data_IF_620790297740
#
_entry.id   IF_620790297740
#
_cell.length_a   1.000
_cell.length_b   1.000
_cell.length_c   1.000
_cell.angle_alpha   90.00
_cell.angle_beta   90.00
_cell.angle_gamma   90.00
#
_symmetry.space_group_name_H-M   'P 1'
#
loop_
_entity.id
_entity.type
_entity.pdbx_description
1 polymer ?
#
# COMPACT_ATOMS: atom_id res chain seq x y z
N UNK A 1 -34.66 -7.23 -30.96
CA UNK A 1 -34.29 -6.09 -29.86
C UNK A 1 -33.84 -7.28 -28.85
N UNK A 2 -34.71 -8.65 -28.55
CA UNK A 2 -34.00 -10.19 -27.98
C UNK A 2 -32.93 -10.19 -27.99
N UNK A 3 -32.54 -10.60 -29.83
CA UNK A 3 -31.24 -11.51 -29.79
C UNK A 3 -29.52 -10.49 -30.23
N UNK A 4 -30.12 -9.09 -29.70
CA UNK A 4 -29.03 -8.57 -29.38
C UNK A 4 -29.17 -8.23 -28.02
N UNK A 5 -30.15 -8.31 -27.12
CA UNK A 5 -29.69 -8.94 -25.12
C UNK A 5 -28.90 -9.29 -24.69
N UNK A 6 -28.67 -10.04 -25.62
CA UNK A 6 -27.68 -11.38 -24.98
C UNK A 6 -26.13 -11.43 -24.75
N UNK A 7 -25.51 -10.08 -25.94
CA UNK A 7 -24.20 -9.88 -26.41
C UNK A 7 -23.60 -9.03 -25.50
N UNK A 8 -24.02 -7.80 -25.09
CA UNK A 8 -23.07 -6.99 -24.39
C UNK A 8 -23.12 -6.48 -22.82
N UNK A 9 -23.50 -7.71 -22.41
CA UNK A 9 -22.96 -7.29 -20.59
C UNK A 9 -21.80 -8.11 -20.11
N UNK A 10 -20.77 -7.00 -19.82
CA UNK A 10 -19.38 -7.34 -19.07
C UNK A 10 -19.57 -6.76 -17.95
N UNK A 11 -19.76 -7.96 -17.28
CA UNK A 11 -19.67 -7.77 -15.77
C UNK A 11 -18.06 -7.35 -15.62
N UNK A 12 -17.40 -6.60 -15.13
CA UNK A 12 -16.18 -6.47 -14.75
C UNK A 12 -15.40 -7.47 -13.54
N UNK A 13 -14.67 -8.33 -14.19
CA UNK A 13 -13.60 -8.33 -12.82
C UNK A 13 -13.13 -6.51 -12.45
N UNK A 14 -13.85 -6.38 -10.93
CA UNK A 14 -12.69 -5.24 -10.09
C UNK A 14 -11.56 -5.30 -10.20
N UNK A 15 -10.90 -3.95 -11.09
CA UNK A 15 -10.07 -3.74 -12.27
C UNK A 15 -8.96 -5.28 -12.31
N UNK A 16 -8.86 -6.05 -13.45
CA UNK A 16 -8.23 -6.88 -13.80
C UNK A 16 -6.79 -6.07 -13.90
N UNK A 17 -6.90 -5.15 -13.77
CA UNK A 17 -5.30 -4.00 -13.70
C UNK A 17 -4.53 -4.77 -12.09
N UNK A 18 -4.76 -5.50 -11.20
CA UNK A 18 -4.22 -6.14 -10.58
C UNK A 18 -3.37 -7.66 -11.33
N UNK A 19 -3.72 -8.11 -12.39
CA UNK A 19 -3.18 -8.51 -13.45
C UNK A 19 -2.24 -8.19 -14.32
N UNK A 20 -2.46 -7.07 -14.06
CA UNK A 20 -0.82 -6.13 -14.64
C UNK A 20 -0.53 -4.65 -14.35
N UNK A 21 -0.29 -4.95 -13.02
CA UNK A 21 0.30 -3.78 -12.00
C UNK A 21 1.71 -4.73 -12.30
N UNK A 22 2.35 -4.64 -13.30
CA UNK A 22 3.93 -4.39 -12.70
C UNK A 22 3.91 -3.26 -12.16
N UNK A 23 4.49 -3.23 -10.80
CA UNK A 23 4.09 -2.34 -9.79
C UNK A 23 3.02 -1.46 -8.98
N UNK A 24 2.38 -2.70 -8.21
CA UNK A 24 2.02 -2.47 -7.26
C UNK A 24 2.85 -1.80 -6.14
N UNK A 25 4.12 -2.07 -6.20
CA UNK A 25 4.92 -1.22 -5.19
C UNK A 25 5.41 0.25 -5.45
N UNK A 26 5.53 0.12 -6.82
CA UNK A 26 6.16 1.72 -7.57
C UNK A 26 4.47 2.64 -7.93
N UNK A 27 3.12 2.34 -8.06
CA UNK A 27 1.97 2.95 -7.82
C UNK A 27 1.86 3.50 -6.58
N UNK A 28 1.76 2.40 -5.53
CA UNK A 28 1.77 2.97 -4.12
C UNK A 28 2.11 4.09 -4.05
N UNK A 29 3.55 3.77 -3.79
CA UNK A 29 4.48 4.41 -3.33
C UNK A 29 4.13 5.91 -4.55
N UNK A 30 3.59 6.36 -5.48
CA UNK A 30 3.35 7.36 -6.46
C UNK A 30 2.44 7.96 -5.67
N UNK A 31 1.21 7.23 -5.76
CA UNK A 31 -0.11 8.09 -5.08
C UNK A 31 -0.25 8.35 -3.74
N UNK A 32 0.90 7.70 -2.69
CA UNK A 32 1.04 7.99 -1.12
C UNK A 32 1.81 9.45 -1.09
N UNK A 33 2.67 9.83 -1.88
CA UNK A 33 3.15 11.03 -2.80
C UNK A 33 2.18 12.18 -2.71
N UNK A 34 1.26 12.50 -3.40
CA UNK A 34 0.39 12.90 -3.35
C UNK A 34 -0.15 13.79 -2.14
N UNK A 35 0.22 13.22 -0.94
CA UNK A 35 -0.26 14.25 0.49
C UNK A 35 1.22 14.66 0.80
N UNK A 36 2.10 14.58 0.12
CA UNK A 36 3.08 15.05 0.82
C UNK A 36 2.97 16.61 1.98
N UNK A 37 3.22 16.67 3.24
CA UNK A 37 3.12 17.56 3.93
C UNK A 37 4.50 18.51 3.88
N UNK A 38 4.35 19.41 2.70
CA UNK A 38 5.46 20.11 1.94
C UNK A 38 5.68 21.14 3.19
N UNK A 39 5.69 20.65 4.30
CA UNK A 39 6.43 21.46 5.61
C UNK A 39 7.61 21.13 6.33
N UNK A 40 7.99 19.67 5.93
CA UNK A 40 9.12 18.76 6.21
C UNK A 40 10.40 19.01 5.07
N UNK A 41 11.38 19.61 5.72
CA UNK A 41 12.57 19.77 5.04
C UNK A 41 13.31 18.44 4.86
N UNK A 42 13.44 17.93 3.54
CA UNK A 42 14.23 16.70 3.25
C UNK A 42 15.59 16.86 2.92
N UNK A 43 16.10 15.68 3.22
CA UNK A 43 17.80 15.47 2.69
C UNK A 43 17.92 14.34 1.90
N UNK A 44 18.27 13.90 0.74
CA UNK A 44 19.15 12.93 0.50
C UNK A 44 20.44 12.27 0.94
N UNK A 45 20.57 11.55 1.22
CA UNK A 45 21.69 10.50 1.63
C UNK A 45 22.15 9.19 1.38
N UNK A 46 22.75 9.28 0.10
CA UNK A 46 23.14 7.88 -0.30
C UNK A 46 21.34 7.75 -0.92
N UNK A 47 21.03 6.59 -0.74
CA UNK A 47 19.91 6.36 -1.72
C UNK A 47 18.68 6.72 -0.88
N UNK A 48 18.73 7.17 0.67
CA UNK A 48 17.61 7.01 1.48
C UNK A 48 17.29 9.25 1.16
N UNK A 49 16.07 9.12 1.53
CA UNK A 49 15.27 10.40 2.07
C UNK A 49 15.00 10.59 3.18
N UNK A 50 15.74 11.41 3.96
CA UNK A 50 15.98 12.04 5.45
C UNK A 50 14.98 13.03 5.87
N UNK A 51 14.57 13.30 6.97
CA UNK A 51 14.29 14.14 7.63
C UNK A 51 15.61 15.38 7.88
N UNK A 52 15.46 16.02 7.23
CA UNK A 52 16.81 17.25 7.45
C UNK A 52 16.52 18.22 8.60
N UNK A 53 15.73 18.02 9.93
CA UNK A 53 15.60 18.42 11.03
C UNK A 53 14.72 17.13 12.03
N UNK A 54 15.45 17.22 13.34
CA UNK A 54 14.60 16.59 14.60
C UNK A 54 13.42 16.49 14.24
N UNK A 55 12.26 15.13 15.01
CA UNK A 55 11.16 15.10 15.06
C UNK A 55 10.28 16.33 16.13
N UNK A 56 9.47 16.91 15.76
CA UNK A 56 9.40 17.90 16.84
C UNK A 56 7.13 18.05 16.86
N UNK A 57 7.11 16.83 16.92
CA UNK A 57 5.67 16.42 17.26
C UNK A 57 5.10 16.50 18.27
N UNK A 58 4.18 16.85 18.83
CA UNK A 58 3.29 16.31 20.18
C UNK A 58 1.61 15.71 20.07
N UNK A 59 1.66 14.99 18.95
CA UNK A 59 0.78 14.01 18.60
C UNK A 59 1.24 13.09 17.97
N UNK A 60 0.38 11.74 18.02
CA UNK A 60 0.55 10.50 17.32
C UNK A 60 -0.05 10.61 15.84
N UNK A 61 0.63 10.09 14.84
CA UNK A 61 -0.50 10.14 13.43
C UNK A 61 -2.19 9.96 13.49
N UNK A 62 -2.54 9.40 14.50
CA UNK A 62 -3.92 9.14 14.51
C UNK A 62 -4.73 10.89 14.30
N UNK A 63 -3.69 11.16 15.92
CA UNK A 63 -4.12 12.78 16.11
C UNK A 63 -4.03 12.84 17.17
N UNK A 64 -3.88 11.74 18.33
CA UNK A 64 -4.11 11.74 19.67
C UNK A 64 -2.32 12.44 20.38
N UNK A 65 -2.89 13.51 20.93
CA UNK A 65 -1.79 14.16 22.10
C UNK A 65 -1.32 13.42 22.76
N UNK A 66 0.19 13.40 22.74
CA UNK A 66 1.78 13.03 23.62
C UNK A 66 1.75 13.73 24.69
N UNK A 67 1.78 13.77 26.16
CA UNK A 67 1.98 14.31 27.01
C UNK A 67 3.16 14.71 26.53
N UNK A 68 3.28 16.30 27.49
CA UNK A 68 4.34 16.86 27.88
C UNK A 68 4.73 16.55 29.39
N UNK A 69 6.21 15.82 29.46
CA UNK A 69 6.12 15.63 30.97
C UNK A 69 7.86 16.30 31.36
N UNK A 70 7.72 17.53 32.28
CA UNK A 70 8.69 18.15 32.93
C UNK A 70 9.31 18.01 34.17
N UNK A 71 9.17 17.04 34.41
CA UNK A 71 8.80 17.05 35.84
C UNK A 71 10.25 15.31 36.38
N UNK A 72 11.15 15.57 36.72
CA UNK A 72 11.92 14.39 36.49
C UNK A 72 11.04 12.92 37.62
N UNK A 73 10.77 13.58 38.32
CA UNK A 73 10.17 12.44 39.36
C UNK A 73 8.93 11.31 38.43
N UNK A 74 7.99 12.45 38.31
CA UNK A 74 7.15 12.07 37.13
C UNK A 74 7.57 11.34 35.79
N UNK A 75 8.87 11.70 35.34
CA UNK A 75 9.50 11.04 33.84
C UNK A 75 9.73 10.11 33.93
N UNK A 76 10.58 9.52 35.18
CA UNK A 76 11.15 8.14 35.92
C UNK A 76 9.82 7.43 36.12
N UNK A 77 8.69 7.40 36.42
CA UNK A 77 7.69 6.58 36.49
C UNK A 77 6.79 6.26 35.16
N UNK A 78 7.16 6.99 34.45
CA UNK A 78 6.70 6.60 32.59
C UNK A 78 6.52 5.19 32.43
N UNK A 79 5.13 5.35 31.89
CA UNK A 79 5.24 3.62 31.22
C UNK A 79 4.27 4.07 30.02
N UNK A 80 4.28 5.11 29.39
CA UNK A 80 3.23 5.42 28.24
C UNK A 80 3.97 6.59 27.47
N UNK A 81 3.80 6.63 26.35
CA UNK A 81 4.34 7.86 25.69
C UNK A 81 4.14 9.12 26.10
N UNK A 82 5.68 10.14 26.40
CA UNK A 82 5.48 11.39 26.34
C UNK A 82 6.84 11.87 25.88
N UNK A 83 6.64 13.22 25.88
CA UNK A 83 8.11 14.64 25.18
C UNK A 83 8.44 14.97 26.06
N UNK A 84 9.70 15.98 26.00
CA UNK A 84 10.12 17.15 26.90
C UNK A 84 10.86 18.17 25.88
N UNK A 85 10.87 19.09 26.14
CA UNK A 85 12.20 19.87 25.30
C UNK A 85 13.65 19.83 25.83
N UNK A 86 14.69 19.83 25.89
CA UNK A 86 15.69 19.52 26.09
C UNK A 86 15.97 20.58 27.50
N UNK A 87 16.61 20.18 28.60
CA UNK A 87 16.11 20.88 29.95
C UNK A 87 15.17 21.94 29.95
N UNK A 88 13.76 21.07 29.89
CA UNK A 88 12.69 21.67 29.46
C UNK A 88 12.49 22.97 29.43
N UNK A 89 12.95 23.38 28.36
CA UNK A 89 13.29 25.16 27.61
C UNK A 89 12.58 25.05 26.12
N UNK A 90 11.55 25.80 26.31
CA UNK A 90 11.06 25.75 24.84
C UNK A 90 11.55 26.29 23.71
N UNK A 91 12.95 27.16 23.88
CA UNK A 91 13.70 27.37 23.27
C UNK A 91 14.72 26.26 22.64
N UNK A 92 15.29 25.62 23.14
CA UNK A 92 16.14 24.38 22.93
C UNK A 92 14.89 23.62 21.80
N UNK A 93 13.50 23.49 22.38
CA UNK A 93 12.72 22.83 21.80
C UNK A 93 12.61 23.58 20.21
N UNK A 94 12.80 24.56 19.70
CA UNK A 94 13.00 25.45 18.37
C UNK A 94 14.29 24.75 18.16
N UNK A 95 15.28 24.61 18.30
CA UNK A 95 16.59 24.49 18.02
C UNK A 95 16.41 23.02 17.66
N UNK A 96 16.37 22.08 18.86
CA UNK A 96 16.94 20.95 18.99
C UNK A 96 15.45 19.62 18.45
N UNK A 97 14.34 20.51 18.84
CA UNK A 97 13.10 19.29 18.60
C UNK A 97 12.65 18.88 20.00
N UNK A 98 11.82 17.61 19.80
CA UNK A 98 11.28 16.98 21.13
C UNK A 98 12.55 15.87 21.60
N UNK A 99 12.36 15.53 22.90
CA UNK A 99 12.83 14.12 23.03
C UNK A 99 11.68 13.45 23.51
N UNK A 100 11.73 11.98 22.73
CA UNK A 100 10.81 11.24 23.13
C UNK A 100 11.09 10.32 24.50
N UNK A 101 9.89 9.76 24.78
CA UNK A 101 10.76 7.94 25.35
C UNK A 101 10.18 7.13 24.47
N UNK A 102 11.03 5.57 24.45
CA UNK A 102 10.44 4.58 23.67
C UNK A 102 8.89 4.17 23.66
N UNK A 103 8.23 4.20 25.15
CA UNK A 103 7.01 4.11 24.78
C UNK A 103 6.02 5.37 23.70
N UNK A 104 6.78 6.65 23.41
CA UNK A 104 5.87 7.02 22.28
C UNK A 104 6.42 6.79 21.09
N UNK A 105 7.73 6.57 21.14
CA UNK A 105 8.55 5.41 19.98
C UNK A 105 7.48 4.37 19.33
N UNK A 106 7.54 3.57 20.30
CA UNK A 106 7.07 2.32 19.79
C UNK A 106 5.37 2.29 20.33
N UNK A 107 4.53 3.09 20.25
CA UNK A 107 3.28 3.39 20.60
C UNK A 107 2.50 2.62 19.28
N UNK A 108 1.77 1.78 19.39
CA UNK A 108 0.97 1.69 17.61
C UNK A 108 -0.22 2.42 16.93
N UNK A 109 0.03 4.03 17.47
CA UNK A 109 -0.47 4.89 16.63
C UNK A 109 0.19 6.00 16.38
N UNK A 110 1.47 5.82 16.33
CA UNK A 110 2.72 6.25 15.31
C UNK A 110 2.97 7.45 15.43
N UNK A 111 4.99 7.16 15.69
CA UNK A 111 5.18 9.04 16.25
C UNK A 111 5.51 9.50 14.98
N UNK A 112 5.98 8.76 13.91
CA UNK A 112 5.80 9.22 12.77
C UNK A 112 5.52 9.87 11.81
N UNK A 113 4.98 11.27 11.11
CA UNK A 113 3.82 11.55 10.29
C UNK A 113 3.91 10.71 9.24
N UNK A 114 2.54 11.28 8.29
CA UNK A 114 2.13 9.93 7.08
C UNK A 114 3.24 9.81 6.21
N UNK A 115 3.62 9.03 5.49
CA UNK A 115 4.79 8.66 4.59
C UNK A 115 5.97 8.85 5.19
N UNK A 116 6.41 8.92 6.04
CA UNK A 116 7.69 8.93 7.15
C UNK A 116 7.49 7.81 7.93
N UNK A 117 8.33 6.82 8.26
CA UNK A 117 8.90 6.02 9.46
C UNK A 117 10.45 6.25 10.04
N UNK A 118 10.15 6.04 11.52
CA UNK A 118 11.59 5.90 12.76
C UNK A 118 12.17 4.55 11.49
N UNK A 119 13.72 5.04 11.44
CA UNK A 119 14.36 4.13 10.89
C UNK A 119 14.99 2.80 11.53
N UNK A 120 15.14 1.69 10.77
CA UNK A 120 15.36 0.60 11.04
C UNK A 120 16.78 0.53 11.68
N UNK A 121 17.31 -0.44 12.57
CA UNK A 121 18.84 -0.93 12.03
C UNK A 121 19.55 -0.75 10.81
N UNK A 122 18.92 -1.58 10.18
CA UNK A 122 19.05 -1.62 8.71
C UNK A 122 19.79 -0.02 7.90
N UNK A 123 18.75 0.67 8.17
CA UNK A 123 18.66 1.96 7.74
C UNK A 123 19.58 3.10 8.30
N UNK A 124 19.77 2.41 9.32
CA UNK A 124 20.88 3.40 10.07
C UNK A 124 22.02 2.56 9.60
N UNK A 125 22.58 1.82 9.31
CA UNK A 125 23.64 1.20 8.76
C UNK A 125 23.63 1.99 7.42
N UNK A 126 22.44 2.32 6.70
CA UNK A 126 22.92 2.68 5.40
C UNK A 126 23.29 3.84 4.87
N UNK A 127 22.87 4.54 6.25
CA UNK A 127 22.98 6.01 6.53
C UNK A 127 24.99 6.13 6.54
N UNK A 128 25.13 5.20 7.66
CA UNK A 128 26.61 5.44 7.79
C UNK A 128 27.59 4.55 7.16
N UNK A 129 27.12 4.04 6.14
CA UNK A 129 27.65 3.29 4.78
C UNK A 129 27.35 4.76 3.30
N UNK A 130 26.73 5.39 3.14
CA UNK A 130 26.41 6.39 2.65
C UNK A 130 27.30 7.95 2.51
N UNK A 131 27.79 7.87 4.01
CA UNK A 131 28.93 9.03 4.31
C UNK A 131 30.08 8.73 4.59
N UNK A 132 30.24 7.22 4.78
CA UNK A 132 31.87 6.49 4.61
C UNK A 132 31.71 6.56 6.06
N UNK A 133 30.75 6.76 7.32
CA UNK A 133 31.18 6.98 8.59
C UNK A 133 32.12 7.87 8.66
N UNK A 134 31.81 8.87 8.22
CA UNK A 134 32.08 10.41 8.56
C UNK A 134 30.56 11.58 9.06
N UNK A 135 30.69 11.00 10.28
CA UNK A 135 30.29 12.26 10.96
C UNK A 135 29.61 13.21 11.01
N UNK A 136 31.22 14.41 10.50
CA UNK A 136 30.75 15.78 10.59
C UNK A 136 30.60 16.07 9.17
N UNK A 137 29.93 14.91 8.10
CA UNK A 137 29.54 14.97 7.23
C UNK A 137 27.46 15.05 7.55
N UNK A 138 27.27 14.71 8.67
CA UNK A 138 25.89 14.63 9.14
C UNK A 138 25.79 16.01 10.39
N UNK A 139 26.66 16.04 10.72
CA UNK A 139 26.49 17.32 11.82
C UNK A 139 26.11 19.08 11.01
N UNK A 140 25.35 19.59 11.82
CA UNK A 140 25.33 20.77 11.82
C UNK A 140 26.90 21.70 11.44
N UNK A 141 27.00 23.16 10.61
CA UNK A 141 28.24 23.75 10.60
C UNK A 141 27.94 24.85 12.19
N UNK A 142 29.72 24.25 12.31
CA UNK A 142 29.64 25.23 13.61
C UNK A 142 29.22 25.22 15.14
N UNK A 143 28.53 23.76 14.84
CA UNK A 143 28.42 23.37 16.04
C UNK A 143 29.01 22.51 16.64
N UNK A 144 29.21 22.24 18.12
CA UNK A 144 30.13 21.63 18.65
C UNK A 144 31.12 22.37 19.57
N UNK A 145 32.11 21.32 20.20
CA UNK A 145 33.06 22.10 21.92
C UNK A 145 34.24 21.99 21.10
N UNK A 146 34.99 21.20 20.20
CA UNK A 146 36.08 21.19 19.31
C UNK A 146 35.48 21.76 18.13
N UNK A 147 36.91 22.94 17.36
CA UNK A 147 36.55 23.63 16.17
C UNK A 147 35.52 24.06 15.33
N UNK A 148 34.43 23.11 15.55
CA UNK A 148 33.10 23.37 14.27
C UNK A 148 33.23 22.70 13.11
N UNK A 149 34.14 21.54 13.60
CA UNK A 149 34.18 20.75 12.14
C UNK A 149 33.02 19.87 11.65
N UNK A 150 32.16 19.93 11.86
CA UNK A 150 30.50 19.95 11.10
C UNK A 150 30.59 20.91 9.79
N UNK A 151 30.30 20.19 8.61
CA UNK A 151 30.61 20.52 7.21
C UNK A 151 29.22 19.94 7.02
N UNK A 152 28.70 19.41 7.23
CA UNK A 152 26.91 19.04 7.02
C UNK A 152 26.64 18.72 5.46
N UNK A 153 27.62 17.93 4.87
CA UNK A 153 27.94 18.20 3.65
C UNK A 153 26.27 17.33 3.22
N UNK A 154 25.95 16.51 3.82
CA UNK A 154 24.95 15.19 3.69
C UNK A 154 23.38 16.40 3.59
N UNK A 155 23.56 17.22 4.50
CA UNK A 155 22.28 17.99 4.84
C UNK A 155 21.42 17.61 5.59
N UNK A 156 21.84 16.70 6.67
CA UNK A 156 21.09 15.79 7.89
C UNK A 156 21.04 16.96 9.12
N UNK A 157 21.82 17.85 9.00
CA UNK A 157 21.95 18.96 10.26
C UNK A 157 22.23 18.41 11.77
N UNK A 158 22.10 17.22 11.69
CA UNK A 158 21.90 16.22 13.59
C UNK A 158 22.76 16.96 14.51
N UNK A 159 21.47 18.28 14.88
CA UNK A 159 21.27 18.76 15.96
C UNK A 159 21.46 18.25 17.15
N UNK A 160 22.70 18.76 18.36
CA UNK A 160 23.18 18.15 19.49
C UNK A 160 22.72 18.28 20.64
N UNK A 161 21.04 17.65 20.51
CA UNK A 161 20.15 17.56 20.95
C UNK A 161 20.45 17.23 22.77
N UNK A 162 21.61 16.54 23.30
CA UNK A 162 21.48 15.76 24.27
C UNK A 162 20.42 14.75 24.36
N UNK A 163 20.47 14.21 25.54
CA UNK A 163 19.56 13.22 26.17
C UNK A 163 18.92 13.13 27.77
N UNK A 164 17.99 13.07 27.68
CA UNK A 164 17.54 12.78 29.24
C UNK A 164 17.43 11.21 29.69
N UNK A 165 17.80 11.23 30.72
CA UNK A 165 17.88 9.64 31.32
C UNK A 165 16.80 9.22 32.17
N UNK A 166 16.48 8.13 32.40
CA UNK A 166 15.23 7.47 33.02
C UNK A 166 14.83 8.25 34.15
N UNK A 167 16.32 8.70 34.91
CA UNK A 167 15.93 9.07 36.26
C UNK A 167 15.58 10.62 36.20
N UNK A 168 15.16 11.30 35.50
CA UNK A 168 15.01 12.43 34.56
C UNK A 168 16.07 13.88 34.33
N UNK A 169 17.46 13.44 34.45
CA UNK A 169 18.52 14.02 34.20
C UNK A 169 18.63 14.41 32.46
N UNK A 170 19.05 15.60 32.39
CA UNK A 170 19.69 15.94 31.35
C UNK A 170 21.04 16.25 31.05
N UNK A 171 21.56 15.16 30.23
CA UNK A 171 23.16 15.62 29.76
C UNK A 171 23.29 15.54 28.22
N UNK A 172 24.67 15.71 28.00
CA UNK A 172 25.19 16.11 26.74
C UNK A 172 24.70 17.01 25.78
N UNK A 173 23.77 18.29 25.73
CA UNK A 173 23.78 19.23 24.77
C UNK A 173 25.16 19.79 24.58
N UNK A 174 25.07 20.03 22.89
CA UNK A 174 25.94 20.12 22.14
C UNK A 174 27.30 19.49 22.58
N UNK A 175 26.99 18.26 23.32
CA UNK A 175 28.30 17.35 23.07
C UNK A 175 27.80 15.95 22.70
N UNK A 176 26.65 15.17 22.41
CA UNK A 176 26.31 14.16 21.85
C UNK A 176 25.12 14.59 21.60
N UNK A 177 24.42 13.18 20.64
CA UNK A 177 22.82 12.83 20.28
C UNK A 177 22.96 11.78 19.94
N UNK A 178 21.42 11.39 20.56
CA UNK A 178 21.30 9.75 20.43
C UNK A 178 19.73 10.13 19.46
N UNK A 179 19.65 8.86 18.61
CA UNK A 179 18.65 9.09 18.13
C UNK A 179 17.20 7.36 17.95
N UNK A 180 16.43 7.66 18.31
CA UNK A 180 15.90 6.27 18.81
C UNK A 180 15.71 5.75 17.34
N UNK A 181 15.74 4.18 17.14
CA UNK A 181 15.28 3.45 16.05
C UNK A 181 14.07 2.77 16.17
N UNK A 182 13.77 1.69 14.69
CA UNK A 182 12.11 1.22 15.30
C UNK A 182 12.72 -0.63 15.63
N UNK A 183 13.47 -0.62 15.86
CA UNK A 183 14.12 -2.43 15.97
C UNK A 183 14.01 -2.63 17.14
N UNK A 184 12.70 -3.53 18.17
CA UNK A 184 12.73 -4.03 19.10
C UNK A 184 13.04 -5.73 18.76
N UNK A 185 14.42 -6.37 19.42
CA UNK A 185 14.84 -7.26 19.61
C UNK A 185 14.58 -7.37 21.22
N UNK A 186 14.38 -8.76 21.42
CA UNK A 186 14.10 -9.47 22.86
C UNK A 186 15.18 -8.88 24.15
N UNK A 187 15.97 -7.92 24.08
CA UNK A 187 16.83 -7.33 24.67
C UNK A 187 17.63 -6.01 24.41
N UNK A 188 17.20 -5.42 23.01
CA UNK A 188 17.71 -4.11 22.41
C UNK A 188 17.68 -3.06 21.50
N UNK A 189 17.20 -2.29 21.72
CA UNK A 189 16.64 -0.89 21.19
C UNK A 189 18.21 -0.24 20.79
N UNK A 190 18.21 -0.37 18.91
CA UNK A 190 19.43 0.71 18.46
C UNK A 190 19.11 2.16 18.49
N UNK A 191 19.93 2.26 18.85
CA UNK A 191 19.95 4.33 18.96
C UNK A 191 21.27 4.04 18.31
N UNK A 192 21.20 5.04 17.23
CA UNK A 192 22.60 5.76 16.18
C UNK A 192 23.03 6.84 17.12
N UNK A 193 23.93 7.14 17.60
CA UNK A 193 24.96 7.93 18.39
C UNK A 193 25.92 8.58 17.45
N UNK A 194 25.98 10.06 17.26
CA UNK A 194 26.62 10.80 16.93
C UNK A 194 27.18 12.02 17.77
N UNK A 195 28.93 11.95 18.00
CA UNK A 195 29.52 12.04 18.97
C UNK A 195 30.39 13.44 18.98
N UNK A 196 31.24 14.32 19.76
CA UNK A 196 31.87 15.37 19.38
C UNK A 196 33.31 15.13 20.03
N UNK A 197 33.51 13.89 20.76
CA UNK A 197 34.82 13.27 20.85
C UNK A 197 35.39 12.27 19.61
N UNK A 198 35.42 12.74 18.85
CA UNK A 198 35.48 12.00 16.77
C UNK A 198 34.66 12.28 16.21
N UNK A 199 34.95 11.40 14.89
CA UNK A 199 34.26 11.87 13.66
C UNK A 199 33.22 10.93 13.59
N UNK A 200 33.17 9.72 14.51
CA UNK A 200 32.51 8.86 14.14
C UNK A 200 31.10 8.33 14.37
N UNK A 201 30.42 7.41 13.40
CA UNK A 201 28.96 6.87 13.87
C UNK A 201 28.54 5.65 14.87
N UNK A 202 28.47 5.61 15.86
CA UNK A 202 28.26 4.26 16.81
C UNK A 202 26.81 3.90 16.72
N UNK A 203 26.45 2.68 16.48
CA UNK A 203 25.22 2.04 17.10
C UNK A 203 25.47 1.63 18.38
N UNK A 204 24.42 1.70 19.46
CA UNK A 204 24.74 1.42 20.82
C UNK A 204 23.14 0.43 21.61
N UNK A 205 23.54 -0.13 22.08
CA UNK A 205 22.24 -1.22 22.84
C UNK A 205 21.95 -1.39 23.47
N UNK A 206 21.77 -0.27 24.62
CA UNK A 206 22.53 -0.49 26.23
C UNK A 206 21.24 0.69 26.90
N UNK A 207 19.92 0.93 26.49
CA UNK A 207 19.51 2.02 27.43
C UNK A 207 18.06 1.47 27.69
N UNK A 208 17.05 2.41 28.85
CA UNK A 208 16.09 2.00 29.28
C UNK A 208 14.90 3.08 28.54
N UNK A 209 13.57 2.45 28.58
CA UNK A 209 12.56 2.73 27.97
C UNK A 209 11.98 4.04 27.80
N UNK A 210 12.26 4.88 29.29
CA UNK A 210 11.77 5.80 30.31
C UNK A 210 13.05 6.83 29.46
N UNK A 211 14.18 6.52 28.12
CA UNK A 211 15.61 7.48 28.10
C UNK A 211 14.26 8.78 27.24
N UNK A 212 14.85 10.01 27.33
CA UNK A 212 14.06 11.02 26.19
C UNK A 212 15.48 10.74 25.59
N UNK A 213 15.31 10.71 23.77
CA UNK A 213 16.19 10.93 22.90
C UNK A 213 15.68 11.33 21.66
N UNK A 214 16.38 11.78 20.96
CA UNK A 214 15.20 12.66 19.59
C UNK A 214 14.79 11.55 18.51
N UNK A 215 14.18 12.37 17.81
CA UNK A 215 13.89 11.23 16.67
C UNK A 215 14.22 11.69 15.48
N UNK A 216 14.63 10.58 14.21
CA UNK A 216 14.67 11.35 12.74
C UNK A 216 14.39 10.43 12.00
N UNK A 217 13.47 10.72 11.61
CA UNK A 217 12.39 9.51 10.69
C UNK A 217 13.34 9.48 8.56
N UNK A 218 13.03 8.32 8.12
CA UNK A 218 13.38 8.07 6.67
C UNK A 218 12.12 8.21 5.91
N UNK A 219 12.33 8.49 5.29
CA UNK A 219 10.73 8.63 4.19
C UNK A 219 10.57 7.32 3.25
N UNK A 220 9.28 6.88 3.19
CA UNK A 220 9.02 5.26 3.22
C UNK A 220 9.46 4.88 1.47
N UNK A 221 9.60 5.57 0.90
CA UNK A 221 10.03 5.55 -0.31
C UNK A 221 12.04 4.54 -0.43
N UNK A 222 12.83 4.72 0.67
CA UNK A 222 14.12 4.45 0.34
C UNK A 222 13.96 3.12 0.69
N UNK A 223 13.36 2.45 1.49
CA UNK A 223 13.56 0.52 1.66
C UNK A 223 13.07 -0.07 0.33
N UNK A 224 12.68 0.36 -0.44
CA UNK A 224 12.79 -0.85 -1.73
C UNK A 224 13.78 -0.67 -2.98
N UNK A 225 14.93 0.39 -2.79
CA UNK A 225 16.01 0.51 -3.94
C UNK A 225 17.09 -0.29 -2.52
N UNK A 226 17.34 -0.15 -1.73
CA UNK A 226 18.57 -0.95 -0.89
C UNK A 226 18.05 -2.46 -0.97
N UNK A 227 16.45 -2.86 -0.68
CA UNK A 227 16.58 -4.08 -0.75
C UNK A 227 16.84 -4.87 -1.92
N UNK A 228 16.33 -4.17 -3.45
CA UNK A 228 16.58 -4.59 -4.63
C UNK A 228 18.44 -5.50 -4.24
N UNK A 229 19.14 -3.83 -4.39
CA UNK A 229 21.19 -3.82 -4.95
C UNK A 229 21.23 -5.60 -2.90
N UNK A 230 20.36 -5.08 -2.17
CA UNK A 230 20.75 -6.44 -1.05
C UNK A 230 20.92 -7.51 -1.64
N UNK A 231 19.55 -7.93 -2.31
CA UNK A 231 19.07 -9.16 -2.94
C UNK A 231 19.84 -9.08 -4.24
N UNK A 232 20.61 -8.13 -4.57
CA UNK A 232 21.15 -8.74 -5.88
C UNK A 232 22.81 -9.26 -5.35
N UNK A 233 22.91 -8.94 -4.34
CA UNK A 233 24.39 -9.22 -4.03
C UNK A 233 24.03 -10.73 -3.27
N UNK A 234 23.06 -10.53 -2.96
CA UNK A 234 23.17 -12.16 -1.95
C UNK A 234 22.57 -13.41 -3.26
N UNK A 235 22.29 -12.82 -4.70
CA UNK A 235 21.96 -13.67 -5.75
C UNK A 235 23.37 -13.99 -6.01
N UNK A 236 24.22 -12.76 -6.19
CA UNK A 236 25.53 -13.22 -6.67
C UNK A 236 26.79 -13.79 -5.29
N UNK A 237 26.40 -14.14 -4.20
CA UNK A 237 27.32 -14.67 -2.87
C UNK A 237 27.10 -16.26 -3.10
N UNK A 238 25.42 -16.26 -2.84
CA UNK A 238 24.36 -17.54 -2.81
C UNK A 238 23.65 -18.01 -3.74
N UNK A 239 24.17 -18.40 -5.55
CA UNK A 239 22.90 -18.72 -6.10
C UNK A 239 22.67 -19.78 -6.18
N UNK A 240 22.44 -20.64 -4.96
CA UNK A 240 21.94 -21.87 -4.64
C UNK A 240 21.43 -21.88 -3.35
N UNK A 241 21.00 -20.97 -2.13
CA UNK A 241 20.57 -20.81 -1.08
C UNK A 241 18.64 -20.65 -1.51
N UNK A 242 18.25 -21.20 -0.66
CA UNK A 242 16.80 -21.06 -1.06
C UNK A 242 15.85 -19.81 -0.84
N UNK A 243 15.98 -18.60 0.08
CA UNK A 243 15.55 -17.30 0.07
C UNK A 243 16.22 -16.84 -1.07
N UNK A 244 18.19 -17.40 -1.36
CA UNK A 244 18.30 -16.15 -2.87
C UNK A 244 17.37 -16.10 -4.04
N UNK A 245 17.09 -18.02 -4.21
CA UNK A 245 16.12 -17.93 -5.18
C UNK A 245 15.25 -17.89 -5.40
N UNK A 246 14.71 -17.24 -4.07
CA UNK A 246 13.19 -17.16 -4.34
C UNK A 246 13.12 -15.67 -4.19
N UNK A 247 13.49 -14.75 -3.91
CA UNK A 247 14.04 -13.20 -3.95
C UNK A 247 14.71 -13.01 -5.35
N UNK A 248 15.30 -14.04 -6.07
CA UNK A 248 15.36 -13.73 -7.57
C UNK A 248 14.16 -13.77 -8.30
N UNK A 249 13.21 -14.89 -8.12
CA UNK A 249 12.13 -15.17 -8.38
C UNK A 249 10.90 -14.07 -8.35
N UNK A 250 11.06 -13.67 -7.27
CA UNK A 250 10.53 -12.41 -6.92
C UNK A 250 10.76 -11.23 -7.96
N UNK A 251 12.13 -10.82 -7.96
CA UNK A 251 12.38 -10.04 -9.12
C UNK A 251 12.25 -10.43 -10.75
N UNK A 252 11.87 -11.03 -10.88
CA UNK A 252 11.98 -11.59 -12.21
C UNK A 252 10.16 -11.64 -12.47
N UNK A 253 9.73 -11.75 -11.61
CA UNK A 253 8.35 -11.84 -11.81
C UNK A 253 7.68 -10.46 -11.39
N UNK A 254 8.45 -9.28 -11.23
CA UNK A 254 8.14 -8.12 -10.71
C UNK A 254 8.32 -7.81 -12.41
N UNK A 255 9.43 -7.92 -13.18
CA UNK A 255 10.14 -7.72 -14.39
C UNK A 255 9.30 -8.51 -15.79
N UNK A 256 7.90 -9.17 -15.60
CA UNK A 256 7.44 -9.95 -15.98
C UNK A 256 7.90 -11.08 -16.71
N UNK A 257 9.26 -11.69 -16.38
CA UNK A 257 10.09 -12.64 -16.85
C UNK A 257 9.38 -13.94 -15.88
N UNK A 258 8.07 -14.15 -15.85
CA UNK A 258 7.45 -15.27 -15.33
C UNK A 258 7.90 -16.45 -15.48
N UNK A 259 8.81 -17.19 -16.82
CA UNK A 259 9.52 -18.24 -17.11
C UNK A 259 10.73 -18.19 -16.05
N UNK A 260 11.53 -16.86 -16.16
CA UNK A 260 12.65 -17.39 -15.43
C UNK A 260 12.42 -17.32 -14.08
N UNK A 261 11.29 -16.36 -13.28
CA UNK A 261 11.23 -16.68 -11.74
C UNK A 261 10.17 -18.08 -11.49
N UNK A 262 9.52 -18.76 -12.52
CA UNK A 262 9.14 -20.17 -11.97
C UNK A 262 10.60 -20.92 -11.96
N UNK A 263 11.66 -20.69 -13.16
CA UNK A 263 12.92 -21.81 -12.36
C UNK A 263 13.21 -21.04 -11.11
N UNK A 264 13.62 -19.94 -10.28
CA UNK A 264 14.58 -20.02 -9.55
C UNK A 264 13.05 -20.06 -8.05
N UNK A 265 11.92 -20.19 -8.35
CA UNK A 265 10.90 -20.48 -7.23
C UNK A 265 10.75 -22.30 -7.30
N UNK A 266 11.29 -22.57 -8.52
CA UNK A 266 11.30 -24.12 -8.49
C UNK A 266 12.57 -24.68 -7.35
N UNK A 267 14.16 -24.11 -7.79
CA UNK A 267 15.05 -24.17 -7.14
C UNK A 267 14.58 -23.51 -5.46
N UNK A 268 14.42 -22.64 -5.20
CA UNK A 268 13.74 -22.03 -3.86
C UNK A 268 12.95 -23.50 -2.98
N UNK A 269 11.72 -23.99 -3.89
CA UNK A 269 11.09 -24.96 -3.25
C UNK A 269 11.87 -26.61 -3.36
N UNK A 270 13.03 -26.66 -3.98
CA UNK A 270 13.86 -28.05 -4.75
C UNK A 270 14.67 -27.89 -2.65
N UNK A 271 15.18 -26.75 -2.73
CA UNK A 271 15.67 -26.73 -1.12
C UNK A 271 14.77 -26.60 0.15
N UNK A 272 13.89 -26.15 0.08
CA UNK A 272 12.73 -25.93 0.88
C UNK A 272 11.79 -26.66 0.94
N UNK A 273 11.40 -27.34 0.64
CA UNK A 273 9.60 -28.27 0.05
C UNK A 273 8.56 -27.47 0.82
N UNK A 274 8.78 -27.15 2.34
CA UNK A 274 8.03 -26.51 2.66
C UNK A 274 7.54 -24.74 2.95
N UNK A 275 8.69 -24.47 1.69
CA UNK A 275 7.92 -22.88 2.03
C UNK A 275 6.78 -22.61 0.89
N UNK A 276 5.40 -22.06 2.39
CA UNK A 276 4.35 -21.80 0.91
C UNK A 276 4.49 -20.85 0.47
N UNK A 277 4.83 -19.59 0.93
CA UNK A 277 5.32 -18.63 -0.40
C UNK A 277 5.89 -19.09 -1.42
N UNK A 278 7.13 -19.59 -1.39
CA UNK A 278 7.23 -20.37 -2.55
C UNK A 278 6.84 -21.00 -3.82
N UNK A 279 5.65 -21.58 -2.86
CA UNK A 279 4.31 -22.04 -3.96
C UNK A 279 3.17 -21.43 -4.41
N UNK A 280 3.25 -20.42 -3.16
CA UNK A 280 2.51 -19.20 -4.09
C UNK A 280 2.63 -18.77 -4.79
N UNK A 281 3.46 -18.24 -5.06
CA UNK A 281 4.22 -17.06 -5.90
C UNK A 281 4.89 -17.69 -7.09
N UNK A 282 5.24 -19.01 -7.33
CA UNK A 282 5.29 -19.86 -8.20
C UNK A 282 3.40 -20.20 -9.20
N UNK A 283 3.32 -20.45 -8.45
CA UNK A 283 1.76 -20.10 -8.48
C UNK A 283 0.85 -18.94 -9.53
N UNK A 284 1.12 -17.86 -8.92
CA UNK A 284 1.13 -16.44 -9.49
C UNK A 284 1.96 -16.56 -10.63
N UNK A 285 3.34 -17.15 -10.94
CA UNK A 285 3.88 -16.69 -12.33
C UNK A 285 3.13 -17.55 -13.34
N UNK A 286 2.81 -19.02 -12.84
CA UNK A 286 1.77 -19.61 -13.90
C UNK A 286 0.80 -19.45 -14.05
N UNK A 287 -0.21 -18.51 -13.09
CA UNK A 287 -1.24 -17.94 -13.34
C UNK A 287 -0.96 -16.60 -14.60
N UNK A 288 -0.02 -16.01 -14.54
CA UNK A 288 -0.13 -14.94 -15.71
C UNK A 288 0.46 -15.56 -17.05
N UNK A 289 0.85 -16.52 -17.00
CA UNK A 289 1.40 -17.28 -18.35
C UNK A 289 -0.24 -18.53 -19.06
N UNK A 290 -0.99 -18.24 -18.02
CA UNK A 290 -2.34 -19.39 -18.44
C UNK A 290 -2.51 -20.27 -18.30
N UNK A 291 -1.35 -20.96 -17.44
CA UNK A 291 -1.45 -21.95 -16.80
C UNK A 291 -1.91 -22.53 -15.54
N UNK A 292 -3.20 -21.81 -15.50
CA UNK A 292 -3.70 -22.21 -14.69
C UNK A 292 -4.21 -23.65 -13.83
N UNK A 293 -4.45 -24.62 -14.51
CA UNK A 293 -4.15 -25.89 -14.04
C UNK A 293 -2.93 -26.47 -12.82
N UNK A 294 -1.87 -25.66 -13.36
CA UNK A 294 -0.44 -25.66 -12.50
C UNK A 294 -0.47 -24.70 -11.61
N UNK A 295 -0.80 -23.84 -11.79
CA UNK A 295 -1.20 -23.10 -10.73
C UNK A 295 -1.77 -23.33 -9.59
N UNK A 296 -3.03 -23.76 -10.07
CA UNK A 296 -3.85 -24.80 -9.02
C UNK A 296 -3.33 -25.88 -7.86
N UNK A 297 -2.56 -26.39 -8.66
CA UNK A 297 -1.74 -27.36 -7.90
C UNK A 297 -0.88 -26.77 -6.61
N UNK A 298 0.29 -25.50 -6.80
CA UNK A 298 1.16 -24.57 -6.43
C UNK A 298 0.18 -24.54 -5.23
N UNK A 299 -0.98 -23.55 -5.69
CA UNK A 299 -1.77 -23.02 -4.66
C UNK A 299 -2.47 -24.18 -3.38
N UNK A 300 -2.80 -25.52 -3.98
CA UNK A 300 -3.10 -26.39 -3.13
C UNK A 300 -1.82 -26.78 -2.17
N UNK A 301 -0.52 -26.65 -2.74
CA UNK A 301 0.66 -26.70 -1.67
C UNK A 301 0.59 -25.73 -0.70
N UNK A 302 0.50 -24.93 -1.46
CA UNK A 302 0.56 -23.01 0.00
C UNK A 302 -0.36 -23.68 0.76
N UNK A 303 -1.47 -23.91 0.55
CA UNK A 303 -3.26 -23.44 1.13
C UNK A 303 -2.29 -24.99 2.17
N UNK A 304 -1.92 -26.06 1.93
CA UNK A 304 -1.69 -27.36 3.08
C UNK A 304 -0.42 -27.15 4.26
N UNK A 305 0.38 -26.13 3.70
CA UNK A 305 1.65 -25.89 4.61
C UNK A 305 1.14 -24.94 5.36
N UNK A 306 0.16 -23.58 4.28
CA UNK A 306 0.07 -21.99 5.56
C UNK A 306 -1.33 -22.25 5.16
N UNK A 307 -2.01 -22.89 5.86
CA UNK A 307 -4.12 -23.04 5.61
C UNK A 307 -4.80 -21.52 5.94
N UNK A 308 -4.06 -20.59 6.51
CA UNK A 308 -4.76 -19.46 7.12
C UNK A 308 -4.27 -18.19 6.40
N UNK A 309 -3.61 -18.50 4.89
CA UNK A 309 -3.54 -17.36 4.07
C UNK A 309 -4.35 -16.93 2.99
N UNK A 310 -5.00 -16.17 3.19
CA UNK A 310 -6.54 -16.01 2.90
C UNK A 310 -5.75 -15.65 0.85
N UNK A 311 -4.95 -15.01 0.85
CA UNK A 311 -4.41 -14.81 -0.90
C UNK A 311 -4.42 -16.61 -1.81
N UNK A 312 -3.75 -17.05 -0.75
CA UNK A 312 -3.96 -18.58 -1.51
C UNK A 312 -5.26 -18.76 -2.43
N UNK A 313 -6.01 -19.17 -1.26
CA UNK A 313 -7.68 -19.41 -1.53
C UNK A 313 -8.01 -18.90 -2.68
N UNK A 314 -7.82 -17.32 -2.94
CA UNK A 314 -8.48 -16.38 -3.21
C UNK A 314 -7.61 -16.28 -5.07
N UNK A 315 -6.63 -16.71 -5.17
CA UNK A 315 -5.86 -16.71 -6.18
C UNK A 315 -6.02 -18.58 -6.73
N UNK A 316 -6.61 -19.44 -6.21
CA UNK A 316 -6.43 -20.50 -6.43
C UNK A 316 -7.97 -20.40 -7.26
N UNK A 317 -8.94 -19.52 -6.67
CA UNK A 317 -10.40 -19.19 -6.71
C UNK A 317 -10.05 -18.57 -8.20
N UNK A 318 -9.31 -17.59 -8.31
CA UNK A 318 -9.51 -16.97 -9.75
C UNK A 318 -8.85 -17.86 -11.02
N UNK A 319 -7.88 -18.73 -10.79
CA UNK A 319 -7.27 -20.07 -11.48
C UNK A 319 -8.86 -20.42 -12.27
N UNK A 320 -9.80 -21.17 -10.76
CA UNK A 320 -10.68 -22.19 -11.11
C UNK A 320 -11.77 -21.36 -12.10
N UNK A 321 -11.74 -20.00 -11.64
CA UNK A 321 -12.75 -19.22 -12.70
C UNK A 321 -12.47 -18.79 -14.12
N UNK A 322 -10.75 -18.68 -14.67
CA UNK A 322 -10.54 -18.55 -15.86
C UNK A 322 -10.92 -20.21 -16.82
N UNK A 323 -10.53 -21.29 -16.24
CA UNK A 323 -11.57 -22.37 -16.48
C UNK A 323 -12.82 -23.03 -16.22
N UNK A 324 -13.55 -21.45 -15.92
CA UNK A 324 -14.86 -21.59 -15.72
C UNK A 324 -15.73 -22.60 -14.63
N UNK A 325 -15.04 -22.79 -13.77
CA UNK A 325 -15.48 -23.51 -12.69
C UNK A 325 -15.74 -22.45 -11.58
N UNK A 326 -16.84 -21.90 -12.04
CA UNK A 326 -17.24 -20.77 -11.19
C UNK A 326 -17.67 -21.27 -9.82
N UNK A 327 -18.24 -22.52 -9.63
CA UNK A 327 -18.48 -23.22 -8.50
C UNK A 327 -17.76 -23.70 -7.78
N UNK A 328 -16.26 -24.12 -8.02
CA UNK A 328 -15.12 -24.19 -7.52
C UNK A 328 -14.33 -22.37 -6.79
N UNK A 329 -14.83 -21.47 -7.51
CA UNK A 329 -13.90 -20.35 -7.42
C UNK A 329 -14.65 -19.59 -6.66
N UNK A 330 -16.32 -19.67 -6.33
CA UNK A 330 -17.45 -19.35 -5.36
C UNK A 330 -16.78 -19.85 -3.68
N UNK A 331 -16.24 -21.34 -4.00
CA UNK A 331 -15.50 -21.82 -2.18
C UNK A 331 -14.38 -21.39 -2.17
N UNK A 332 -13.77 -21.39 -3.12
CA UNK A 332 -12.59 -20.71 -2.60
C UNK A 332 -12.58 -19.05 -2.11
N UNK A 333 -13.27 -17.76 -2.55
CA UNK A 333 -13.49 -16.75 -2.56
C UNK A 333 -13.88 -16.84 -1.02
N UNK A 334 -14.96 -17.69 -0.56
CA UNK A 334 -15.85 -18.07 0.53
C UNK A 334 -14.28 -17.98 1.66
N UNK A 335 -13.90 -19.25 1.38
CA UNK A 335 -12.89 -19.56 2.29
C UNK A 335 -11.49 -18.17 2.42
N UNK A 336 -11.17 -17.80 1.83
CA UNK A 336 -10.44 -16.26 1.47
C UNK A 336 -11.42 -15.43 2.57
N UNK A 337 -12.59 -15.01 2.13
CA UNK A 337 -13.40 -14.58 3.04
C UNK A 337 -13.52 -14.50 4.74
N UNK A 338 -13.53 -15.99 4.75
CA UNK A 338 -13.44 -16.60 6.24
C UNK A 338 -12.45 -16.25 7.08
N UNK A 339 -11.33 -16.37 6.43
CA UNK A 339 -9.82 -16.11 7.00
C UNK A 339 -9.74 -14.95 6.85
N UNK A 340 -9.82 -13.67 6.07
CA UNK A 340 -9.80 -12.09 6.32
C UNK A 340 -11.65 -11.74 5.75
N UNK A 341 -11.98 -11.51 6.64
CA UNK A 341 -13.30 -10.34 6.72
C UNK A 341 -13.60 -9.47 5.84
N UNK A 342 -12.87 -8.38 5.63
CA UNK A 342 -12.86 -7.54 4.85
C UNK A 342 -12.27 -7.00 3.04
N UNK A 343 -11.88 -8.70 3.18
CA UNK A 343 -11.44 -8.68 1.61
C UNK A 343 -12.27 -8.58 0.77
N UNK A 344 -11.88 -7.18 0.27
CA UNK A 344 -13.27 -7.03 -1.29
C UNK A 344 -12.69 -7.13 -2.08
N UNK A 345 -11.90 -7.96 -2.50
CA UNK A 345 -11.52 -8.67 -4.06
C UNK A 345 -12.17 -10.06 -3.93
N UNK A 346 -12.13 -10.36 -2.71
CA UNK A 346 -12.47 -11.69 -2.58
C UNK A 346 -14.51 -12.18 -3.09
N UNK A 347 -15.14 -10.81 -2.42
CA UNK A 347 -16.45 -10.45 -2.21
C UNK A 347 -16.49 -10.36 -3.64
N UNK A 348 -15.77 -9.23 -4.72
CA UNK A 348 -16.51 -8.97 -5.99
C UNK A 348 -16.38 -9.48 -7.14
N UNK A 349 -15.05 -10.65 -6.71
CA UNK A 349 -14.98 -11.90 -7.50
C UNK A 349 -15.74 -13.28 -7.32
N UNK A 350 -16.08 -13.33 -5.67
CA UNK A 350 -17.35 -14.13 -5.88
C UNK A 350 -18.92 -13.54 -5.98
N UNK A 351 -18.88 -12.27 -6.31
CA UNK A 351 -20.22 -12.10 -6.80
C UNK A 351 -20.04 -12.12 -8.48
N UNK A 352 -19.34 -11.74 -9.17
CA UNK A 352 -19.12 -12.19 -10.43
C UNK A 352 -19.53 -13.72 -10.65
N UNK A 353 -18.79 -14.69 -9.92
CA UNK A 353 -19.09 -15.68 -10.08
C UNK A 353 -20.51 -16.28 -9.85
N UNK A 354 -20.65 -15.48 -8.96
CA UNK A 354 -22.17 -16.16 -8.32
C UNK A 354 -23.01 -15.34 -9.74
N UNK A 355 -23.24 -14.07 -10.34
CA UNK A 355 -23.92 -13.78 -11.28
C UNK A 355 -23.20 -14.53 -12.29
N UNK A 356 -22.34 -14.98 -13.22
CA UNK A 356 -22.09 -15.96 -13.93
C UNK A 356 -22.90 -17.12 -13.99
N UNK A 357 -23.06 -17.84 -12.74
CA UNK A 357 -24.36 -18.43 -12.18
C UNK A 357 -25.68 -17.93 -12.50
N UNK A 358 -25.81 -16.71 -12.75
CA UNK A 358 -27.05 -16.08 -12.76
C UNK A 358 -27.92 -16.28 -11.29
N UNK A 359 -27.32 -16.60 -10.33
CA UNK A 359 -27.35 -15.42 -8.79
C UNK A 359 -27.05 -14.58 -8.94
N UNK A 360 -27.97 -13.46 -9.19
CA UNK A 360 -27.83 -12.03 -8.94
C UNK A 360 -28.06 -11.51 -8.10
N UNK A 361 -28.93 -12.14 -7.01
CA UNK A 361 -29.08 -11.37 -5.60
C UNK A 361 -28.03 -12.04 -4.41
N UNK A 362 -27.14 -13.03 -4.81
CA UNK A 362 -26.05 -13.58 -3.98
C UNK A 362 -25.03 -12.91 -4.55
N UNK A 363 -25.10 -12.19 -5.99
CA UNK A 363 -23.93 -11.44 -6.24
C UNK A 363 -23.84 -9.61 -5.60
N UNK A 364 -25.23 -9.68 -5.58
CA UNK A 364 -25.85 -8.23 -5.13
C UNK A 364 -25.18 -8.01 -3.57
N UNK A 365 -25.38 -8.86 -3.00
CA UNK A 365 -24.99 -9.05 -1.56
C UNK A 365 -23.58 -8.80 -1.43
N UNK A 366 -22.33 -9.60 -2.26
CA UNK A 366 -21.50 -9.48 -2.27
C UNK A 366 -20.68 -8.08 -2.98
N UNK A 367 -21.41 -7.11 -3.90
CA UNK A 367 -21.10 -5.82 -4.07
C UNK A 367 -21.17 -5.02 -3.18
N UNK A 368 -22.69 -5.34 -2.01
CA UNK A 368 -23.18 -4.62 -1.52
C UNK A 368 -21.57 -4.42 -0.26
N UNK A 369 -21.17 -5.86 0.27
CA UNK A 369 -20.04 -5.50 1.21
C UNK A 369 -18.78 -5.37 0.49
N UNK A 370 -18.60 -5.38 -0.77
CA UNK A 370 -17.61 -4.67 -1.23
C UNK A 370 -17.40 -2.57 -1.03
N UNK A 371 -18.80 -2.43 -1.22
CA UNK A 371 -19.07 -1.09 -1.43
C UNK A 371 -19.08 -0.37 0.61
N UNK A 372 -19.38 -1.49 1.52
CA UNK A 372 -19.62 -1.46 3.02
C UNK A 372 -17.60 -1.17 3.22
N UNK A 373 -16.69 -2.00 2.57
CA UNK A 373 -15.45 -2.20 3.10
C UNK A 373 -15.02 -0.68 2.41
N UNK A 374 -15.27 -0.58 0.82
CA UNK A 374 -14.42 0.35 0.34
C UNK A 374 -15.86 1.18 -1.15
N UNK A 375 -16.86 2.11 -0.15
CA UNK A 375 -17.19 3.23 -0.68
C UNK A 375 -17.16 3.66 -2.39
N UNK A 376 -15.51 4.11 -2.50
CA UNK A 376 -15.19 4.29 -3.82
C UNK A 376 -14.94 3.60 -4.95
N UNK A 377 -15.20 2.47 -4.97
CA UNK A 377 -15.31 1.55 -5.25
C UNK A 377 -16.26 1.30 -6.58
N UNK A 378 -15.45 2.03 -7.78
CA UNK A 378 -16.68 2.32 -8.87
C UNK A 378 -16.84 1.28 -9.45
N UNK A 379 -16.18 0.24 -9.70
CA UNK A 379 -16.52 -1.27 -10.23
C UNK A 379 -17.81 -1.91 -9.75
N UNK A 380 -17.18 -2.37 -8.33
CA UNK A 380 -18.33 -2.48 -7.46
C UNK A 380 -20.00 -2.08 -7.62
N UNK A 381 -20.02 -0.59 -7.35
CA UNK A 381 -21.19 0.04 -8.00
C UNK A 381 -21.91 -0.47 -9.71
N UNK A 382 -21.03 -0.73 -10.65
CA UNK A 382 -21.21 -0.54 -11.70
C UNK A 382 -21.86 -2.25 -11.87
N UNK A 383 -20.47 -3.22 -11.08
CA UNK A 383 -21.60 -4.90 -11.51
C UNK A 383 -22.86 -4.84 -10.22
N UNK A 384 -22.98 -4.19 -9.24
CA UNK A 384 -24.02 -4.29 -8.60
C UNK A 384 -25.21 -3.70 -9.27
N UNK A 385 -25.09 -2.36 -10.28
CA UNK A 385 -25.91 -1.76 -11.18
C UNK A 385 -26.40 -2.89 -12.29
N UNK A 386 -25.16 -3.86 -13.03
CA UNK A 386 -25.57 -4.69 -13.76
C UNK A 386 -26.38 -6.12 -13.48
N UNK A 387 -26.12 -6.55 -12.19
CA UNK A 387 -26.46 -7.62 -11.80
C UNK A 387 -27.95 -7.06 -11.15
N UNK A 388 -28.42 -5.84 -10.62
CA UNK A 388 -29.97 -5.02 -10.42
C UNK A 388 -30.52 -4.82 -12.09
N UNK A 389 -29.60 -4.79 -13.02
CA UNK A 389 -30.49 -4.68 -14.20
C UNK A 389 -30.79 -6.38 -14.89
N UNK A 390 -30.05 -6.95 -14.41
CA UNK A 390 -30.64 -8.07 -14.81
C UNK A 390 -31.80 -8.79 -13.75
N UNK A 391 -32.26 -8.08 -12.98
CA UNK A 391 -33.60 -8.09 -12.73
C UNK A 391 -34.69 -7.54 -12.25
N UNK A 392 -34.41 -6.31 -13.57
CA UNK A 392 -35.20 -5.99 -13.90
C UNK A 392 -35.20 -4.71 -13.34
N UNK A 393 -34.34 -4.68 -12.16
CA UNK A 393 -34.37 -3.80 -10.92
C UNK A 393 -33.77 -2.24 -11.79
N UNK A 394 -34.44 -1.22 -12.97
CA UNK A 394 -33.22 -0.09 -13.77
C UNK A 394 -33.29 1.12 -13.14
N UNK A 395 -33.94 1.06 -11.92
CA UNK A 395 -34.22 2.56 -11.26
C UNK A 395 -32.37 2.53 -10.20
N UNK A 396 -32.72 1.19 -9.35
CA UNK A 396 -31.90 1.56 -8.61
C UNK A 396 -30.62 0.97 -9.41
N UNK A 397 -30.46 0.28 -10.57
CA UNK A 397 -29.45 0.41 -11.61
C UNK A 397 -28.51 1.64 -12.15
N UNK A 398 -29.59 2.36 -12.46
CA UNK A 398 -29.18 3.74 -12.47
C UNK A 398 -28.41 4.47 -11.42
N UNK A 399 -29.05 4.42 -10.16
CA UNK A 399 -28.09 5.07 -9.52
C UNK A 399 -26.89 4.59 -9.07
N UNK A 400 -26.71 2.99 -9.64
CA UNK A 400 -25.25 2.31 -9.49
C UNK A 400 -24.34 2.76 -10.21
N UNK A 401 -25.02 3.13 -11.58
CA UNK A 401 -24.12 3.55 -12.59
C UNK A 401 -23.96 5.25 -12.65
N UNK A 402 -24.80 5.90 -12.21
CA UNK A 402 -24.36 7.16 -11.79
C UNK A 402 -23.68 7.38 -10.47
N UNK A 403 -23.22 6.73 -9.65
CA UNK A 403 -22.26 6.43 -8.40
C UNK A 403 -21.44 6.33 -9.04
N UNK A 404 -21.19 5.23 -9.68
CA UNK A 404 -19.63 4.44 -10.81
C UNK A 404 -19.06 5.42 -11.73
N UNK A 405 -19.94 6.06 -12.62
CA UNK A 405 -19.68 7.51 -13.76
C UNK A 405 -19.35 8.72 -12.47
N UNK A 406 -19.61 8.94 -11.05
CA UNK A 406 -19.36 10.09 -10.42
C UNK A 406 -18.09 9.62 -9.42
N UNK A 407 -17.87 8.28 -9.38
CA UNK A 407 -16.37 7.86 -9.18
C UNK A 407 -15.20 7.70 -10.66
N UNK A 408 -15.49 7.58 -11.31
CA UNK A 408 -14.74 7.29 -12.47
C UNK A 408 -15.36 8.05 -13.94
N UNK A 409 -15.07 9.27 -14.44
CA UNK A 409 -16.15 10.24 -15.18
C UNK A 409 -15.70 9.92 -16.29
N UNK A 410 -14.67 8.55 -16.25
CA UNK A 410 -14.23 8.19 -18.25
C UNK A 410 -14.50 7.00 -18.31
N UNK A 411 -15.70 6.31 -17.54
CA UNK A 411 -15.80 5.01 -17.66
C UNK A 411 -17.43 4.95 -18.59
N UNK A 412 -16.86 4.86 -19.97
CA UNK A 412 -17.77 4.92 -21.18
C UNK A 412 -18.94 3.70 -21.00
N UNK A 413 -18.47 2.50 -20.67
CA UNK A 413 -19.38 0.97 -20.30
C UNK A 413 -20.28 1.45 -19.24
N UNK A 414 -19.98 2.35 -18.29
CA UNK A 414 -20.74 3.09 -17.09
C UNK A 414 -22.21 3.41 -17.68
N UNK A 415 -21.36 4.72 -18.90
CA UNK A 415 -22.48 5.61 -19.29
C UNK A 415 -23.37 4.66 -20.39
N UNK A 416 -22.72 3.70 -20.94
CA UNK A 416 -23.54 2.68 -21.67
C UNK A 416 -24.65 1.94 -21.08
N UNK A 417 -24.23 1.58 -20.11
CA UNK A 417 -25.04 0.86 -19.19
C UNK A 417 -26.18 1.45 -18.87
N UNK A 418 -25.60 2.61 -18.10
CA UNK A 418 -26.89 3.72 -17.71
C UNK A 418 -27.97 4.57 -18.78
N UNK A 419 -27.44 4.15 -19.97
CA UNK A 419 -27.92 4.02 -21.17
C UNK A 419 -29.59 3.29 -21.51
N UNK A 420 -29.01 2.21 -21.56
CA UNK A 420 -29.83 0.70 -21.26
C UNK A 420 -30.73 0.90 -20.37
N UNK A 421 -30.45 1.09 -19.41
CA UNK A 421 -31.36 0.73 -18.38
C UNK A 421 -32.91 2.00 -18.37
N UNK A 422 -32.15 3.33 -18.97
CA UNK A 422 -32.95 4.04 -19.35
C UNK A 422 -33.62 3.89 -20.60
N UNK A 423 -33.70 2.86 -21.27
CA UNK A 423 -34.21 2.72 -22.37
C UNK A 423 -35.57 2.25 -22.11
N UNK A 424 -35.16 1.00 -21.38
CA UNK A 424 -36.26 -0.21 -20.65
C UNK A 424 -37.31 0.57 -19.39
N UNK A 425 -36.66 2.07 -18.83
CA UNK A 425 -37.73 3.11 -18.28
C UNK A 425 -38.32 4.06 -19.19
N UNK A 426 -37.72 3.56 -20.45
CA UNK A 426 -38.17 5.06 -22.05
C UNK A 426 -37.55 6.31 -22.04
N UNK A 427 -36.44 6.55 -21.15
CA UNK A 427 -35.93 7.82 -20.80
C UNK A 427 -34.97 7.90 -22.14
N UNK A 428 -35.77 7.96 -23.68
CA UNK A 428 -34.83 7.87 -24.76
C UNK A 428 -34.11 9.21 -24.77
N UNK A 429 -34.33 10.37 -24.92
CA UNK A 429 -33.17 11.14 -24.82
C UNK A 429 -32.13 11.52 -23.73
N UNK A 430 -32.07 10.69 -22.23
CA UNK A 430 -31.26 10.62 -21.76
C UNK A 430 -30.48 9.13 -21.93
N UNK A 431 -30.83 8.27 -22.34
CA UNK A 431 -30.04 7.38 -22.86
C UNK A 431 -29.12 7.79 -24.20
N UNK A 432 -29.60 8.36 -25.39
CA UNK A 432 -28.82 9.31 -26.46
C UNK A 432 -27.94 10.04 -25.57
N UNK A 433 -27.91 11.06 -24.72
CA UNK A 433 -26.72 11.48 -24.17
C UNK A 433 -26.26 10.45 -24.06
N UNK A 434 -26.07 9.70 -22.78
CA UNK A 434 -25.22 8.79 -22.41
C UNK A 434 -24.51 8.36 -23.57
N UNK A 435 -24.99 7.37 -24.34
CA UNK A 435 -24.59 6.67 -25.35
C UNK A 435 -23.72 7.79 -26.69
N UNK A 436 -24.33 9.10 -26.71
CA UNK A 436 -23.23 10.15 -27.19
C UNK A 436 -21.80 10.48 -26.32
N UNK A 437 -21.86 10.08 -24.70
CA UNK A 437 -20.82 10.01 -23.86
C UNK A 437 -19.64 9.15 -23.94
N UNK A 438 -20.47 7.38 -24.31
CA UNK A 438 -19.62 6.84 -24.37
C UNK A 438 -18.86 6.30 -25.86
N UNK A 439 -19.33 7.06 -27.16
CA UNK A 439 -18.48 7.14 -28.09
C UNK A 439 -17.34 7.91 -27.50
N UNK A 440 -17.86 9.44 -27.31
CA UNK A 440 -16.51 10.35 -27.06
C UNK A 440 -15.70 9.80 -26.56
N UNK A 441 -16.02 9.14 -25.46
CA UNK A 441 -15.07 8.26 -24.56
C UNK A 441 -14.00 7.22 -25.64
N UNK A 442 -14.64 6.44 -25.66
CA UNK A 442 -14.30 4.93 -26.30
C UNK A 442 -15.02 5.37 -27.91
N UNK A 443 -14.05 5.58 -28.83
CA UNK A 443 -14.42 5.69 -30.32
C UNK A 443 -13.92 4.22 -31.36
N UNK A 444 -13.08 4.10 -31.01
CA UNK A 444 -12.47 2.45 -31.81
C UNK A 444 -13.32 1.40 -30.96
N UNK A 445 -13.87 1.42 -30.10
CA UNK A 445 -14.82 -0.18 -29.77
C UNK A 445 -16.30 0.46 -29.19
N UNK A 446 -16.57 1.24 -30.20
CA UNK A 446 -18.08 1.73 -30.18
C UNK A 446 -19.14 0.96 -31.01
N UNK A 447 -19.08 -0.18 -31.89
CA UNK A 447 -19.83 -0.31 -33.00
C UNK A 447 -21.27 -0.49 -31.98
N UNK A 448 -21.21 -0.77 -30.95
CA UNK A 448 -22.45 -1.15 -29.94
C UNK A 448 -23.14 0.20 -30.45
N UNK A 449 -22.56 1.10 -29.99
CA UNK A 449 -22.66 2.36 -29.21
C UNK A 449 -23.61 3.15 -30.22
N UNK A 450 -22.61 3.10 -31.49
CA UNK A 450 -22.81 3.77 -32.63
C UNK A 450 -24.79 3.02 -33.00
N UNK A 451 -24.26 1.85 -32.88
CA UNK A 451 -26.02 0.65 -33.27
C UNK A 451 -26.94 1.66 -32.54
N UNK A 452 -27.05 1.23 -31.11
CA UNK A 452 -28.01 2.32 -30.08
C UNK A 452 -28.12 3.22 -30.21
N UNK A 453 -27.51 4.43 -30.39
CA UNK A 453 -27.56 5.97 -30.89
C UNK A 453 -28.66 5.88 -31.99
N UNK A 454 -27.88 5.39 -33.09
CA UNK A 454 -28.67 5.48 -34.21
C UNK A 454 -29.88 4.67 -34.32
N UNK A 455 -30.53 3.64 -33.70
CA UNK A 455 -31.70 3.37 -32.44
C UNK A 455 -32.73 4.14 -32.09
N UNK A 456 -31.48 4.79 -30.59
CA UNK A 456 -32.74 5.89 -30.41
C UNK A 456 -32.93 7.39 -30.88
N UNK A 457 -32.01 7.63 -31.98
CA UNK A 457 -32.13 8.64 -33.14
C UNK A 457 -33.08 8.39 -33.92
N UNK A 458 -33.70 7.42 -34.43
CA UNK A 458 -35.01 7.32 -34.98
C UNK A 458 -36.09 7.29 -34.01
N UNK A 459 -36.25 6.91 -32.76
CA UNK A 459 -37.17 6.54 -31.71
C UNK A 459 -37.36 8.02 -31.39
N UNK A 460 -36.82 8.92 -31.00
CA UNK A 460 -36.75 10.45 -30.61
C UNK A 460 -37.49 11.26 -31.48
N UNK A 461 -36.64 11.11 -32.78
CA UNK A 461 -36.89 11.87 -34.38
C UNK A 461 -38.95 11.74 -34.52
N UNK A 462 -39.10 10.22 -33.74
CA UNK A 462 -40.63 10.36 -34.39
C UNK A 462 -41.33 10.63 -32.96
N UNK A 463 -41.21 10.68 -32.02
CA UNK A 463 -41.61 11.27 -30.77
C UNK A 463 -41.90 12.50 -31.26
N UNK A 464 -41.33 13.58 -31.68
CA UNK A 464 -41.55 15.07 -31.91
C UNK A 464 -42.33 15.21 -33.37
N UNK A 465 -43.06 13.63 -33.99
CA UNK A 465 -43.82 14.18 -35.04
C UNK A 465 -45.25 14.39 -33.89
N UNK A 466 -45.85 15.63 -34.75
CA UNK A 466 -47.09 16.19 -34.21
C UNK A 466 -48.40 14.50 -34.75
N UNK A 467 -48.63 14.05 -34.09
CA UNK A 467 -50.10 12.82 -34.36
C UNK A 467 -50.80 13.88 -35.23
N UNK A 468 -50.78 13.27 -36.60
CA UNK A 468 -52.11 13.79 -37.42
C UNK A 468 -53.49 12.91 -37.47
#
# INVERSE_FOLDING_TARGET
>A
MEENRSKNFIVRVGDNSIVRYSNALVRRALEEVTKVDCSIKEVKIGEQIWMAENLNVDHFRNGDSIPEVSDPDEWAKLTTGAWCYYENDPENGKKYGKLYNWYAVNDPRGLAPESWHIPSEHEFAILEIAVDNDADALKAIGEGIDDGSGTNTSGFSALLSGNRFDYGRFYNLGFDTYFWGSTEDDHEINYMCLSYYGSNIYVLNDYYEAYGLSVRCVKDESCALQKASDIQKEIELYPDDAEACFNRGCTKYGLEDYTGAIQDYNKAIELEPNDAMAYYDRGLAKYYLDQYKSAIQDYNKAIEIYPDYANSYFMRGLAKGKLEDHKGEIQDCSKAIKVNPNYAEAYNNRGLAKANLKDYIGAIQDYDKVIEINPNDADAYYNRGVARGKLENHIDAIQDYNKAIELNPNDADAYFMRGFAKIDLKEYVGAMKDCNKAIELNPDNADDYYELRDILKNIVTDTDKPNH
#
